data_IF_547688748721
#
_entry.id   IF_547688748721
#
_cell.length_a   1.000
_cell.length_b   1.000
_cell.length_c   1.000
_cell.angle_alpha   90.00
_cell.angle_beta   90.00
_cell.angle_gamma   90.00
#
_symmetry.space_group_name_H-M   'P 1'
#
loop_
_entity.id
_entity.type
_entity.pdbx_description
1 polymer ?
#
# COMPACT_ATOMS: atom_id res chain seq x y z
N UNK A 1 9.51 15.88 -0.57
CA UNK A 1 9.76 15.18 -0.71
C UNK A 1 10.83 15.31 0.82
N UNK A 2 11.14 14.46 2.22
CA UNK A 2 11.63 14.53 2.67
C UNK A 2 13.17 12.93 3.05
N UNK A 3 13.82 13.25 2.27
CA UNK A 3 14.93 12.09 3.35
C UNK A 3 14.92 11.60 1.29
N UNK A 4 16.09 10.32 1.43
CA UNK A 4 16.49 9.10 0.30
C UNK A 4 15.27 9.04 0.29
N UNK A 5 14.86 8.22 -0.83
CA UNK A 5 13.51 7.22 -0.58
C UNK A 5 13.72 6.36 0.10
N UNK A 6 12.94 6.08 1.10
CA UNK A 6 12.27 4.63 1.70
C UNK A 6 11.95 3.15 0.64
N UNK A 7 12.35 2.37 0.51
CA UNK A 7 11.80 1.28 0.24
C UNK A 7 10.16 1.18 0.68
N UNK A 8 9.40 1.10 -0.30
CA UNK A 8 7.45 1.10 -0.05
C UNK A 8 6.92 -0.45 -0.14
N UNK A 9 6.19 -0.37 0.77
CA UNK A 9 5.65 -1.53 1.04
C UNK A 9 3.89 -0.98 0.44
N UNK A 10 3.46 -1.49 -0.50
CA UNK A 10 1.72 -1.26 -1.03
C UNK A 10 1.14 -2.03 -0.68
N UNK A 11 0.08 -1.79 0.46
CA UNK A 11 -1.37 -2.54 0.73
C UNK A 11 -2.53 -2.36 -0.22
N UNK A 12 -2.55 -3.22 -0.99
CA UNK A 12 -3.61 -2.94 -2.12
C UNK A 12 -4.39 -4.21 -2.17
N UNK A 13 -5.62 -3.93 -2.00
CA UNK A 13 -6.92 -4.80 -1.20
C UNK A 13 -8.19 -4.24 -1.02
N UNK A 14 -8.98 -5.06 -0.18
CA UNK A 14 -10.33 -4.32 -0.69
C UNK A 14 -10.44 -3.64 0.77
N UNK A 15 -11.89 -4.06 1.72
CA UNK A 15 -12.37 -3.51 2.99
C UNK A 15 -11.13 -4.08 3.94
N UNK A 16 -10.54 -5.14 4.06
CA UNK A 16 -9.43 -5.51 5.13
C UNK A 16 -8.57 -4.69 5.15
N UNK A 17 -8.05 -4.34 4.17
CA UNK A 17 -6.92 -3.65 3.86
C UNK A 17 -7.12 -2.02 3.94
N UNK A 18 -7.99 -1.53 3.44
CA UNK A 18 -8.83 -0.42 3.86
C UNK A 18 -9.02 0.02 5.54
N UNK A 19 -9.63 -0.95 6.25
CA UNK A 19 -9.98 -0.76 7.37
C UNK A 19 -8.44 -0.86 8.16
N UNK A 20 -7.31 -1.82 8.08
CA UNK A 20 -5.98 -2.18 8.36
C UNK A 20 -5.35 -1.06 9.23
N UNK A 21 -5.48 0.21 8.84
CA UNK A 21 -5.20 1.23 9.80
C UNK A 21 -6.10 1.61 11.08
N UNK A 22 -7.27 1.70 11.01
CA UNK A 22 -8.29 2.31 11.98
C UNK A 22 -7.34 1.05 13.31
N UNK A 23 -7.93 1.18 14.36
CA UNK A 23 -7.47 1.28 15.92
C UNK A 23 -7.26 0.41 16.33
N UNK A 24 -5.91 0.02 16.33
CA UNK A 24 -5.14 -1.46 16.61
C UNK A 24 -5.35 -2.29 15.27
N UNK A 25 -5.20 -1.81 14.30
CA UNK A 25 -5.29 -2.54 12.75
C UNK A 25 -4.17 -2.92 12.69
N UNK A 26 -4.04 -4.42 12.01
CA UNK A 26 -2.40 -4.79 11.39
C UNK A 26 -1.88 -3.61 10.68
N UNK A 27 -2.41 -3.28 9.71
CA UNK A 27 -1.65 -2.15 8.93
C UNK A 27 -1.08 -1.39 9.68
N UNK A 28 -1.33 -0.89 10.70
CA UNK A 28 -0.52 0.29 11.79
C UNK A 28 0.04 -0.64 12.43
N UNK A 29 -0.13 -1.60 12.91
CA UNK A 29 0.81 -2.36 13.72
C UNK A 29 2.20 -2.89 12.95
N UNK A 30 1.71 -2.94 11.28
CA UNK A 30 2.90 -3.13 10.07
C UNK A 30 3.53 -1.79 9.99
N UNK A 31 2.97 -0.82 10.02
CA UNK A 31 4.01 0.92 9.48
C UNK A 31 4.70 0.98 10.75
N UNK A 32 4.00 0.74 12.36
CA UNK A 32 4.96 0.70 13.34
C UNK A 32 6.22 -0.09 13.19
N UNK A 33 6.01 -1.52 12.99
CA UNK A 33 7.45 -1.93 12.56
C UNK A 33 8.21 -1.82 11.99
N UNK A 34 7.79 -1.23 10.53
CA UNK A 34 8.65 -0.21 9.59
C UNK A 34 9.17 0.99 9.40
N UNK A 35 8.68 1.92 10.64
CA UNK A 35 8.51 2.93 10.80
C UNK A 35 10.05 3.51 10.32
N UNK A 36 11.58 2.93 10.55
CA UNK A 36 12.28 3.74 10.61
C UNK A 36 12.82 2.84 9.08
N UNK A 37 12.73 2.18 8.50
CA UNK A 37 13.09 1.12 7.10
C UNK A 37 12.50 0.57 5.80
N UNK A 38 10.74 1.44 6.05
CA UNK A 38 10.01 1.19 4.85
C UNK A 38 9.06 2.24 4.92
N UNK A 39 8.18 2.56 3.68
CA UNK A 39 6.74 3.43 3.88
C UNK A 39 6.10 2.74 3.60
N UNK A 40 4.88 2.48 4.09
CA UNK A 40 3.23 1.47 4.35
C UNK A 40 2.87 2.63 3.55
N UNK A 41 2.36 2.18 1.91
CA UNK A 41 1.33 3.47 1.58
C UNK A 41 -0.20 2.04 1.63
N UNK A 42 -0.99 2.97 2.22
CA UNK A 42 -2.62 2.17 2.06
C UNK A 42 -3.32 2.46 0.92
N UNK A 43 -4.10 1.45 0.00
CA UNK A 43 -4.62 1.16 -1.33
C UNK A 43 -5.62 0.26 -1.13
N UNK A 44 -6.65 0.67 0.28
CA UNK A 44 -7.22 -0.03 0.24
C UNK A 44 -9.13 0.40 -0.73
N UNK A 45 -9.65 -0.14 -0.78
CA UNK A 45 -10.50 -0.16 -1.43
C UNK A 45 -12.09 -0.97 -1.33
N UNK A 46 -12.65 -0.57 -0.47
CA UNK A 46 -13.73 -1.45 0.62
C UNK A 46 -14.93 -1.45 -0.61
N UNK A 47 -15.50 -3.12 -0.69
CA UNK A 47 -16.43 -3.02 -1.82
C UNK A 47 -16.00 -3.42 -3.10
N UNK A 48 -14.54 -3.44 -3.34
CA UNK A 48 -14.03 -3.70 -4.65
C UNK A 48 -13.66 -5.09 -4.62
N UNK A 49 -14.13 -6.33 -5.66
CA UNK A 49 -13.50 -7.22 -5.77
C UNK A 49 -12.08 -6.76 -7.07
N UNK A 50 -11.47 -8.30 -7.52
CA UNK A 50 -10.22 -8.45 -8.48
C UNK A 50 -10.76 -7.52 -9.24
N UNK A 51 -11.69 -7.79 -9.89
CA UNK A 51 -11.64 -7.16 -11.51
C UNK A 51 -12.39 -5.27 -11.53
N UNK A 52 -12.28 -4.76 -10.62
CA UNK A 52 -12.66 -3.59 -10.42
C UNK A 52 -10.84 -3.23 -9.90
N UNK A 53 -10.01 -4.12 -9.11
CA UNK A 53 -8.84 -3.56 -8.78
C UNK A 53 -8.00 -3.63 -9.73
N UNK A 54 -7.76 -4.51 -10.63
CA UNK A 54 -7.21 -4.52 -11.96
C UNK A 54 -7.50 -3.35 -13.01
N UNK A 55 -9.05 -2.53 -12.77
CA UNK A 55 -9.22 -1.53 -13.69
C UNK A 55 -8.07 -0.28 -13.49
N UNK A 56 -7.56 -0.17 -12.15
CA UNK A 56 -6.53 0.70 -11.59
C UNK A 56 -4.96 0.11 -11.36
N UNK A 57 -5.11 -0.67 -11.46
CA UNK A 57 -3.62 -1.32 -11.68
C UNK A 57 -2.18 -0.31 -12.12
N UNK A 58 -2.49 0.44 -13.02
CA UNK A 58 -1.91 1.05 -13.64
C UNK A 58 -1.82 2.44 -13.13
N UNK A 59 -2.37 2.94 -12.32
CA UNK A 59 -2.76 3.95 -11.76
C UNK A 59 -2.31 3.98 -10.32
N UNK A 60 -2.15 2.60 -9.60
CA UNK A 60 -1.86 2.35 -8.17
C UNK A 60 -0.30 2.19 -8.84
N UNK A 61 -0.19 1.28 -9.90
CA UNK A 61 1.84 0.82 -9.99
C UNK A 61 1.84 1.23 -11.38
N UNK A 62 2.34 3.06 -11.39
CA UNK A 62 2.75 3.62 -12.70
C UNK A 62 3.80 2.29 -13.63
N UNK A 63 3.80 1.67 -14.39
CA UNK A 63 4.88 1.25 -15.32
C UNK A 63 6.29 2.28 -15.13
N UNK A 64 5.90 3.20 -15.03
CA UNK A 64 7.44 3.82 -15.38
C UNK A 64 7.68 5.00 -13.99
N UNK A 65 7.18 4.37 -12.90
CA UNK A 65 7.73 4.43 -11.67
C UNK A 65 9.60 4.03 -11.60
N UNK A 66 9.83 4.94 -11.04
CA UNK A 66 11.21 4.52 -10.38
C UNK A 66 11.93 3.25 -9.31
N UNK A 67 10.62 3.25 -8.35
CA UNK A 67 10.24 1.73 -8.01
C UNK A 67 9.60 1.14 -8.42
N UNK A 68 9.69 0.07 -9.16
CA UNK A 68 8.67 -1.02 -8.72
C UNK A 68 8.66 -2.25 -7.95
N UNK A 69 7.36 -2.89 -7.42
CA UNK A 69 7.24 -3.44 -6.72
C UNK A 69 8.37 -5.01 -7.07
N UNK A 70 9.13 -5.34 -5.93
CA UNK A 70 9.74 -6.60 -6.14
C UNK A 70 9.32 -7.86 -5.75
N UNK A 71 9.09 -9.01 -6.77
CA UNK A 71 8.42 -10.07 -6.69
C UNK A 71 9.27 -11.53 -5.63
#
# INVERSE_FOLDING_TARGET
MVGPGRPQIVLFGSSIVQYSFADSGWGASLADIYSRTADVILRGYAGWNSRFAVKVLDQVFPKDAVLQPLL
#
